data_IF_749924135262
#
_entry.id   IF_749924135262
#
_cell.length_a   1.000
_cell.length_b   1.000
_cell.length_c   1.000
_cell.angle_alpha   90.00
_cell.angle_beta   90.00
_cell.angle_gamma   90.00
#
_symmetry.space_group_name_H-M   'P 1'
#
loop_
_entity.id
_entity.type
_entity.pdbx_description
1 polymer ?
#
# COMPACT_ATOMS: atom_id res chain seq x y z
N UNK A 1 30.17 -17.32 26.09
CA UNK A 1 31.12 -18.42 25.36
C UNK A 1 31.28 -17.65 23.75
N UNK A 2 32.47 -18.09 23.38
CA UNK A 2 33.15 -17.72 22.35
C UNK A 2 32.13 -18.33 21.30
N UNK A 3 31.03 -17.58 20.14
CA UNK A 3 30.09 -18.23 19.16
C UNK A 3 31.08 -19.27 18.11
N UNK A 4 31.04 -20.52 17.70
CA UNK A 4 31.63 -21.11 17.12
C UNK A 4 31.12 -20.43 15.70
N UNK A 5 32.23 -19.53 15.23
CA UNK A 5 31.34 -18.93 13.87
C UNK A 5 32.05 -19.38 12.52
N UNK A 6 31.27 -19.73 11.86
CA UNK A 6 31.39 -20.74 10.76
C UNK A 6 32.24 -19.61 9.38
N UNK A 7 33.34 -20.53 8.60
CA UNK A 7 34.20 -20.46 7.52
C UNK A 7 33.41 -19.33 7.05
N UNK A 8 32.62 -19.31 5.91
CA UNK A 8 31.65 -18.18 5.15
C UNK A 8 30.83 -17.14 6.19
N UNK A 9 31.18 -16.83 7.19
CA UNK A 9 31.23 -15.54 8.11
C UNK A 9 32.37 -14.89 8.56
N UNK A 10 33.56 -16.09 8.71
CA UNK A 10 34.32 -15.34 8.23
C UNK A 10 35.20 -14.51 7.54
N UNK A 11 34.90 -15.22 6.26
CA UNK A 11 35.31 -14.43 5.26
C UNK A 11 34.65 -13.70 4.90
N UNK A 12 32.90 -13.45 5.16
CA UNK A 12 32.39 -12.62 4.53
C UNK A 12 32.69 -10.95 5.24
N UNK A 13 32.87 -11.26 6.79
CA UNK A 13 33.68 -10.76 7.98
C UNK A 13 35.07 -9.71 7.14
N UNK A 14 35.62 -10.56 6.81
CA UNK A 14 37.01 -10.08 6.04
C UNK A 14 36.46 -9.43 5.09
N UNK A 15 35.83 -9.70 4.08
CA UNK A 15 35.30 -8.74 2.89
C UNK A 15 34.16 -7.33 3.22
N UNK A 16 33.72 -7.35 4.55
CA UNK A 16 33.19 -6.19 5.21
C UNK A 16 34.56 -5.33 5.67
N UNK A 17 35.57 -5.60 5.91
CA UNK A 17 36.35 -4.79 6.55
C UNK A 17 37.29 -4.24 5.22
N UNK A 18 37.23 -5.00 4.17
CA UNK A 18 37.86 -4.56 3.02
C UNK A 18 37.46 -3.69 1.73
N UNK A 19 36.04 -3.86 1.89
CA UNK A 19 34.91 -3.18 1.15
C UNK A 19 34.63 -1.20 1.67
N UNK A 20 34.85 -0.63 0.52
CA UNK A 20 35.22 0.78 0.98
C UNK A 20 33.89 1.03 0.62
N UNK A 21 33.40 1.14 -0.30
CA UNK A 21 32.27 1.52 -0.97
C UNK A 21 30.81 1.30 -0.09
N UNK A 22 30.12 2.18 -0.03
CA UNK A 22 28.41 1.98 0.96
C UNK A 22 28.12 0.60 0.48
N UNK A 23 27.60 0.88 -0.68
CA UNK A 23 26.29 -0.36 -1.11
C UNK A 23 27.30 -1.69 -1.07
N UNK A 24 28.40 -1.56 -1.13
CA UNK A 24 29.43 -3.06 -0.97
C UNK A 24 29.13 -3.25 0.08
N UNK A 25 29.82 -2.41 1.34
CA UNK A 25 29.84 -2.80 2.40
C UNK A 25 28.25 -3.16 2.84
N UNK A 26 27.19 -2.55 2.49
CA UNK A 26 25.73 -3.27 2.87
C UNK A 26 25.53 -4.61 2.46
N UNK A 27 25.82 -4.98 1.48
CA UNK A 27 26.03 -6.07 0.92
C UNK A 27 26.77 -7.18 1.62
N UNK A 28 28.08 -6.92 1.73
CA UNK A 28 28.74 -7.89 2.88
C UNK A 28 28.35 -8.16 4.26
N UNK A 29 27.51 -6.73 4.95
CA UNK A 29 27.27 -6.99 5.83
C UNK A 29 25.74 -8.09 5.71
N UNK A 30 25.04 -8.00 4.82
CA UNK A 30 23.48 -9.06 4.52
C UNK A 30 24.34 -10.24 4.13
N UNK A 31 25.88 -10.41 3.67
CA UNK A 31 26.22 -12.25 3.28
C UNK A 31 26.16 -12.42 4.89
N UNK A 32 27.35 -11.70 6.20
CA UNK A 32 27.16 -12.56 7.39
C UNK A 32 26.04 -12.13 7.82
N UNK A 33 25.25 -11.46 7.79
CA UNK A 33 23.84 -12.02 8.21
C UNK A 33 22.93 -12.99 7.91
N UNK A 34 23.26 -13.82 6.82
CA UNK A 34 23.11 -14.93 6.20
C UNK A 34 23.81 -16.30 6.97
N UNK A 35 25.51 -16.02 6.73
CA UNK A 35 26.32 -17.11 7.29
C UNK A 35 26.21 -17.13 8.64
N UNK A 36 25.70 -16.50 9.64
CA UNK A 36 25.77 -16.14 11.27
C UNK A 36 24.82 -17.10 11.90
N UNK A 37 25.27 -17.99 12.61
CA UNK A 37 24.11 -19.96 13.22
C UNK A 37 23.59 -18.78 13.99
N UNK A 38 22.01 -19.23 13.52
CA UNK A 38 20.92 -18.92 14.50
C UNK A 38 20.93 -20.08 15.72
N UNK A 39 21.30 -19.34 16.83
CA UNK A 39 20.98 -19.67 17.91
C UNK A 39 21.55 -18.87 19.07
N UNK A 40 20.84 -19.31 20.42
CA UNK A 40 21.30 -18.14 21.79
C UNK A 40 22.57 -17.20 22.10
N UNK A 41 23.80 -18.41 21.69
CA UNK A 41 25.48 -17.89 21.41
C UNK A 41 25.44 -16.56 20.34
N UNK A 42 24.68 -16.27 19.72
CA UNK A 42 24.91 -15.31 18.56
C UNK A 42 23.62 -14.08 18.63
N UNK A 43 22.68 -14.41 19.52
CA UNK A 43 21.94 -13.24 19.00
C UNK A 43 22.48 -11.78 19.35
N UNK A 44 23.38 -11.28 20.39
CA UNK A 44 23.71 -9.93 20.47
C UNK A 44 24.15 -9.67 18.64
N UNK A 45 25.02 -10.77 18.09
CA UNK A 45 25.69 -10.62 17.17
C UNK A 45 24.90 -10.12 15.91
N UNK A 46 23.82 -11.10 15.55
CA UNK A 46 23.06 -10.41 14.51
C UNK A 46 21.71 -9.22 15.02
N UNK A 47 21.79 -9.12 16.09
CA UNK A 47 20.79 -7.46 16.30
C UNK A 47 22.18 -6.22 16.23
N UNK A 48 23.69 -6.99 16.30
CA UNK A 48 24.67 -5.69 15.84
C UNK A 48 24.38 -5.91 14.11
N UNK A 49 24.88 -6.90 13.52
CA UNK A 49 24.48 -6.48 12.15
C UNK A 49 23.16 -6.46 11.52
N UNK A 50 22.40 -6.84 11.94
CA UNK A 50 21.12 -5.94 11.84
C UNK A 50 20.93 -4.29 11.62
N UNK A 51 21.36 -3.80 12.81
CA UNK A 51 21.37 -2.42 13.18
C UNK A 51 22.04 -1.71 12.36
N UNK A 52 23.04 -2.40 12.14
CA UNK A 52 24.10 -1.80 11.38
C UNK A 52 23.80 -1.52 9.59
N UNK A 53 23.00 -2.95 9.14
CA UNK A 53 22.39 -2.66 8.12
C UNK A 53 21.06 -2.00 7.77
N UNK A 54 20.22 -1.87 9.14
CA UNK A 54 19.39 -0.94 9.15
C UNK A 54 20.27 0.82 8.66
N UNK A 55 21.24 1.14 9.62
CA UNK A 55 21.61 2.61 9.50
C UNK A 55 22.97 2.42 8.11
N UNK A 56 23.32 1.84 7.52
CA UNK A 56 24.05 2.29 6.30
C UNK A 56 22.82 2.31 5.15
N UNK A 57 22.05 1.11 5.62
CA UNK A 57 20.61 1.65 4.19
C UNK A 57 20.31 2.76 4.47
N UNK A 58 19.56 3.36 5.30
CA UNK A 58 19.29 4.71 5.40
C UNK A 58 20.44 5.55 5.55
N UNK A 59 21.94 5.60 5.36
CA UNK A 59 22.62 7.12 5.21
C UNK A 59 22.91 6.82 3.67
N UNK A 60 22.81 5.81 2.87
CA UNK A 60 23.00 5.87 1.35
C UNK A 60 21.75 6.47 0.78
N UNK A 61 20.76 5.99 1.45
CA UNK A 61 19.32 6.59 1.11
C UNK A 61 19.56 8.55 1.21
N UNK A 62 20.31 8.56 2.65
CA UNK A 62 20.54 9.92 3.15
C UNK A 62 20.98 10.44 1.92
N UNK A 63 22.42 10.28 1.62
CA UNK A 63 23.46 10.59 0.56
C UNK A 63 22.84 10.78 -0.46
N UNK A 64 22.07 9.58 -1.33
CA UNK A 64 21.31 10.49 -2.42
C UNK A 64 20.42 11.26 -1.95
N UNK A 65 19.77 12.02 -1.15
CA UNK A 65 19.14 13.66 -0.90
C UNK A 65 19.89 14.31 -1.32
N UNK A 66 21.64 14.05 -1.18
CA UNK A 66 22.04 15.31 -1.06
C UNK A 66 22.52 15.68 -2.17
N UNK A 67 22.14 15.38 -3.45
CA UNK A 67 22.71 15.81 -5.20
C UNK A 67 21.35 16.66 -5.17
N UNK A 68 21.74 17.83 -5.47
CA UNK A 68 20.81 18.71 -6.35
C UNK A 68 19.43 18.29 -6.30
N UNK A 69 18.15 18.85 -5.63
CA UNK A 69 16.68 18.57 -5.24
C UNK A 69 16.50 19.85 -7.10
N UNK A 70 16.59 18.82 -8.24
CA UNK A 70 15.80 18.87 -9.56
C UNK A 70 15.15 17.92 -10.07
N UNK A 71 14.83 16.71 -9.18
CA UNK A 71 13.75 15.86 -10.20
C UNK A 71 12.56 16.24 -9.36
N UNK A 72 11.59 15.47 -10.25
CA UNK A 72 10.36 15.41 -10.15
C UNK A 72 10.08 14.34 -8.96
N UNK A 73 9.27 14.66 -7.71
CA UNK A 73 9.27 13.78 -6.76
C UNK A 73 8.39 12.51 -7.19
N UNK A 74 8.85 11.53 -7.50
CA UNK A 74 8.01 10.88 -8.64
C UNK A 74 7.20 9.48 -7.15
N UNK A 75 7.39 10.22 -5.74
CA UNK A 75 6.27 9.48 -4.77
C UNK A 75 5.06 10.67 -4.49
N UNK A 76 3.60 10.50 -4.95
CA UNK A 76 2.90 11.05 -4.43
C UNK A 76 2.30 10.76 -3.38
N UNK A 77 2.10 11.86 -2.79
CA UNK A 77 1.71 12.16 -0.91
C UNK A 77 0.47 11.84 -1.05
N UNK A 78 0.47 10.99 0.50
CA UNK A 78 -0.75 10.15 0.47
C UNK A 78 -2.05 11.29 0.82
N UNK A 79 -3.35 10.95 0.48
CA UNK A 79 -4.11 11.83 0.57
C UNK A 79 -5.53 11.10 0.57
N UNK A 80 -6.45 11.78 1.22
CA UNK A 80 -7.83 11.47 1.28
C UNK A 80 -7.78 10.25 2.61
N UNK A 81 -8.95 9.27 2.13
CA UNK A 81 -9.01 7.96 3.15
C UNK A 81 -8.01 6.68 3.30
N UNK A 82 -7.60 6.53 1.83
CA UNK A 82 -6.65 5.82 1.21
C UNK A 82 -5.96 5.96 -0.01
N UNK A 83 -5.01 5.66 -0.27
CA UNK A 83 -3.77 5.41 -1.37
C UNK A 83 -3.66 4.06 -2.45
N UNK A 84 -4.55 3.93 -3.30
CA UNK A 84 -4.44 2.79 -3.85
C UNK A 84 -3.44 2.98 -5.45
N UNK A 85 -2.59 2.17 -5.52
CA UNK A 85 -2.01 2.10 -6.53
C UNK A 85 -2.51 1.01 -8.01
N UNK A 86 -2.75 1.87 -9.25
CA UNK A 86 -2.92 0.77 -10.29
C UNK A 86 -2.02 0.43 -11.07
N UNK A 87 -1.99 -0.95 -11.10
CA UNK A 87 -0.20 -1.53 -11.85
C UNK A 87 -1.35 -2.67 -12.39
N UNK A 88 -0.47 -3.06 -13.77
CA UNK A 88 -0.58 -4.58 -14.65
C UNK A 88 0.44 -3.22 -15.78
N UNK A 89 -0.40 -4.93 -16.77
CA UNK A 89 0.70 -4.84 -17.58
C UNK A 89 0.94 -3.46 -18.74
N UNK A 90 0.98 -3.23 -20.22
CA UNK A 90 0.87 -2.35 -21.02
C UNK A 90 -0.76 -2.75 -21.64
N UNK A 91 -1.19 -1.58 -21.60
CA UNK A 91 -2.83 -2.07 -22.83
C UNK A 91 -3.82 -2.37 -21.91
N UNK A 92 -3.50 -2.77 -20.88
CA UNK A 92 -4.51 -3.47 -19.85
C UNK A 92 -5.90 -2.46 -19.79
N UNK A 93 -5.50 -1.15 -20.25
CA UNK A 93 -6.36 -0.36 -19.68
C UNK A 93 -6.43 1.11 -18.17
N UNK A 94 -5.10 0.53 -17.91
CA UNK A 94 -5.33 1.39 -16.77
C UNK A 94 -5.38 2.91 -16.50
N UNK A 95 -4.80 3.21 -17.36
CA UNK A 95 -5.13 5.30 -17.66
C UNK A 95 -6.28 5.51 -17.76
N UNK A 96 -7.12 4.32 -18.72
CA UNK A 96 -8.91 4.49 -18.85
C UNK A 96 -9.57 4.44 -17.70
N UNK A 97 -9.35 3.05 -16.85
CA UNK A 97 -10.24 3.11 -15.67
C UNK A 97 -9.68 4.21 -14.46
N UNK A 98 -8.52 4.67 -14.28
CA UNK A 98 -8.19 6.22 -13.41
C UNK A 98 -8.94 7.16 -14.07
N UNK A 99 -9.15 7.35 -15.34
CA UNK A 99 -9.77 8.77 -16.05
C UNK A 99 -11.02 8.77 -15.76
N UNK A 100 -12.07 7.38 -15.72
CA UNK A 100 -13.26 7.03 -15.35
C UNK A 100 -13.58 7.07 -14.37
N UNK A 101 -12.93 6.51 -13.16
CA UNK A 101 -13.17 6.67 -12.17
C UNK A 101 -13.12 7.37 -10.51
N UNK A 102 -12.21 8.83 -11.31
CA UNK A 102 -11.44 9.61 -10.49
C UNK A 102 -12.31 10.79 -11.77
N UNK A 103 -13.20 10.88 -12.68
CA UNK A 103 -13.51 11.82 -13.37
C UNK A 103 -12.71 12.58 -13.89
N UNK A 104 -11.29 12.87 -13.71
CA UNK A 104 -10.23 13.42 -14.73
C UNK A 104 -10.18 13.68 -16.31
N UNK A 105 -10.87 12.45 -16.75
CA UNK A 105 -11.53 12.41 -18.28
C UNK A 105 -11.80 13.27 -19.03
N UNK A 106 -12.22 14.42 -18.19
CA UNK A 106 -12.75 15.40 -18.75
C UNK A 106 -11.83 16.11 -19.28
N UNK A 107 -10.48 15.90 -19.16
CA UNK A 107 -9.94 16.69 -19.84
C UNK A 107 -8.14 14.90 -20.37
N UNK A 108 -9.10 14.32 -21.29
CA UNK A 108 -7.68 13.60 -22.07
C UNK A 108 -7.69 13.86 -23.32
N UNK A 109 -6.26 15.33 -23.34
CA UNK A 109 -5.66 14.94 -24.83
C UNK A 109 -5.14 13.60 -25.41
N UNK A 110 -6.14 13.70 -26.77
CA UNK A 110 -5.52 12.54 -27.16
C UNK A 110 -3.25 12.12 -27.18
N UNK A 111 -3.01 11.91 -26.76
CA UNK A 111 -1.45 11.61 -27.20
C UNK A 111 -1.36 9.99 -26.73
N UNK A 112 -0.35 9.02 -27.50
CA UNK A 112 -0.45 7.20 -27.02
C UNK A 112 1.11 7.90 -26.40
N UNK A 113 1.20 7.08 -25.28
CA UNK A 113 2.33 6.84 -24.67
C UNK A 113 2.56 8.19 -23.30
N UNK A 114 1.35 8.70 -22.63
CA UNK A 114 1.48 9.80 -21.83
C UNK A 114 1.33 9.20 -20.00
N UNK A 115 1.97 8.23 -19.82
CA UNK A 115 2.53 7.77 -18.31
C UNK A 115 3.93 7.38 -17.94
N UNK A 116 4.81 8.99 -18.22
CA UNK A 116 5.99 8.94 -17.51
C UNK A 116 6.64 8.96 -16.05
N UNK A 117 5.20 9.62 -15.80
CA UNK A 117 5.12 10.05 -14.00
C UNK A 117 3.41 9.16 -13.81
N UNK A 118 3.72 9.05 -11.93
CA UNK A 118 2.87 8.31 -11.60
C UNK A 118 1.62 10.22 -11.52
N UNK A 119 0.05 9.42 -12.03
CA UNK A 119 -0.63 10.27 -12.33
C UNK A 119 -1.85 10.11 -10.39
N UNK A 120 -2.19 11.09 -9.87
CA UNK A 120 -3.11 10.93 -9.07
C UNK A 120 -4.55 11.32 -9.22
N UNK A 121 -5.13 11.43 -8.98
CA UNK A 121 -7.20 11.35 -8.77
C UNK A 121 -7.77 10.30 -7.64
N UNK A 122 -8.76 11.46 -7.37
CA UNK A 122 -9.53 11.13 -6.20
C UNK A 122 -11.10 10.47 -6.76
N UNK A 123 -11.28 9.10 -6.61
CA UNK A 123 -12.39 8.10 -6.15
C UNK A 123 -13.19 8.88 -5.40
N UNK A 124 -14.18 9.58 -5.62
CA UNK A 124 -15.21 9.29 -4.76
C UNK A 124 -15.82 8.43 -3.88
N UNK A 125 -16.12 8.08 -2.80
CA UNK A 125 -17.20 7.14 -2.08
C UNK A 125 -18.07 7.75 -1.02
N UNK A 126 -19.06 7.97 -1.17
CA UNK A 126 -20.15 8.93 -0.27
C UNK A 126 -19.63 10.14 0.09
N UNK A 127 -19.35 10.31 1.14
CA UNK A 127 -18.38 12.08 1.96
C UNK A 127 -17.09 11.51 1.81
N UNK A 128 -16.60 10.65 1.28
CA UNK A 128 -15.05 10.89 1.31
C UNK A 128 -14.24 10.54 0.01
N UNK A 129 -12.74 10.74 -0.50
CA UNK A 129 -12.23 10.09 -1.40
C UNK A 129 -11.02 9.34 -0.73
N UNK A 130 -11.13 8.33 -1.94
CA UNK A 130 -9.83 7.42 -2.00
C UNK A 130 -8.92 7.83 -3.07
N UNK A 131 -7.56 8.35 -2.65
CA UNK A 131 -6.63 8.32 -3.85
C UNK A 131 -6.33 6.84 -4.73
N UNK A 132 -6.47 7.22 -5.94
CA UNK A 132 -5.73 6.54 -6.93
C UNK A 132 -4.67 7.01 -7.70
N UNK A 133 -3.78 6.02 -7.60
CA UNK A 133 -2.40 6.72 -8.35
C UNK A 133 -1.99 6.03 -9.76
N UNK A 134 -2.29 6.26 -11.14
CA UNK A 134 -1.84 6.08 -11.80
C UNK A 134 -0.55 5.77 -12.27
N UNK A 135 0.57 4.07 -12.04
CA UNK A 135 1.35 4.21 -12.07
C UNK A 135 1.63 3.43 -13.88
N UNK A 136 3.24 4.13 -14.30
CA UNK A 136 3.20 3.06 -15.57
C UNK A 136 3.21 2.20 -15.66
N UNK A 137 2.92 1.72 -16.79
CA UNK A 137 2.58 -0.40 -17.33
C UNK A 137 4.03 -0.67 -16.97
N UNK A 138 4.15 -1.93 -16.09
CA UNK A 138 4.75 -2.89 -15.61
C UNK A 138 5.38 -3.81 -16.50
N UNK A 139 6.41 -3.57 -17.12
CA UNK A 139 6.90 -4.46 -18.19
C UNK A 139 8.58 -4.47 -18.19
N UNK A 140 9.16 -5.78 -18.45
CA UNK A 140 10.63 -5.96 -18.51
C UNK A 140 11.33 -4.88 -19.47
N UNK A 141 10.38 -4.90 -20.51
CA UNK A 141 11.43 -3.97 -21.45
C UNK A 141 11.48 -2.28 -21.07
N UNK A 142 10.68 -1.59 -20.05
CA UNK A 142 10.20 -0.54 -19.25
C UNK A 142 10.61 -0.45 -17.49
N UNK A 143 11.69 -0.92 -16.95
CA UNK A 143 12.05 -1.13 -16.07
C UNK A 143 11.40 0.27 -14.87
N UNK A 144 10.58 0.36 -13.94
CA UNK A 144 10.67 1.67 -13.31
C UNK A 144 11.39 1.49 -12.05
N UNK A 145 12.36 1.86 -11.88
CA UNK A 145 13.30 2.21 -11.18
C UNK A 145 12.47 2.45 -9.10
N UNK A 146 11.81 3.17 -9.72
CA UNK A 146 11.17 3.95 -8.22
C UNK A 146 9.66 3.03 -8.04
N UNK A 147 9.77 2.20 -8.57
CA UNK A 147 7.94 1.76 -8.29
C UNK A 147 8.03 1.06 -6.63
N UNK A 148 8.75 0.31 -6.48
CA UNK A 148 8.74 -0.05 -4.86
C UNK A 148 8.40 1.30 -4.05
N UNK A 149 9.27 2.18 -4.23
CA UNK A 149 9.12 3.65 -3.43
C UNK A 149 7.72 4.26 -3.79
N UNK A 150 7.26 4.39 -4.81
CA UNK A 150 5.68 4.57 -5.12
C UNK A 150 5.06 3.88 -4.56
N UNK A 151 5.02 3.04 -4.51
CA UNK A 151 4.16 1.31 -3.45
C UNK A 151 4.00 1.78 -2.00
N UNK A 152 5.50 1.71 -1.67
CA UNK A 152 5.40 2.27 -0.51
C UNK A 152 4.30 2.72 0.81
N UNK A 153 3.94 3.85 0.42
CA UNK A 153 3.02 4.62 1.42
C UNK A 153 1.52 3.85 0.50
N UNK A 154 1.53 3.12 -0.28
CA UNK A 154 -0.06 2.38 -0.63
C UNK A 154 -1.00 1.95 0.06
N UNK A 155 -1.76 1.83 0.32
CA UNK A 155 -2.97 1.23 1.40
C UNK A 155 -3.28 -0.55 0.42
N UNK A 156 -2.76 -0.16 -0.61
CA UNK A 156 -3.12 -1.69 -1.49
C UNK A 156 -2.97 -1.44 -3.25
N UNK A 157 -3.62 -1.78 -3.43
CA UNK A 157 -3.28 -2.06 -5.58
C UNK A 157 -4.64 -2.62 -6.40
N UNK A 158 -4.92 -1.99 -7.20
CA UNK A 158 -5.55 -2.61 -8.20
C UNK A 158 -4.72 -3.09 -9.49
N UNK A 159 -4.61 -4.20 -9.59
CA UNK A 159 -3.83 -5.27 -10.46
C UNK A 159 -5.09 -5.48 -11.85
N UNK A 160 -4.69 -4.50 -12.86
CA UNK A 160 -5.37 -4.42 -14.09
C UNK A 160 -5.14 -4.93 -15.47
N UNK A 161 -5.82 -6.25 -15.99
CA UNK A 161 -5.32 -6.66 -16.86
C UNK A 161 -6.49 -6.99 -17.91
N UNK A 162 -6.27 -7.21 -19.32
CA UNK A 162 -7.27 -7.38 -20.37
C UNK A 162 -8.09 -8.61 -20.42
N UNK A 163 -9.29 -8.75 -20.43
CA UNK A 163 -9.69 -10.18 -19.97
C UNK A 163 -9.95 -10.77 -21.56
N UNK A 164 -9.85 -9.93 -22.55
CA UNK A 164 -10.14 -10.33 -23.56
C UNK A 164 -9.17 -10.50 -24.68
N UNK A 165 -7.98 -10.44 -24.02
CA UNK A 165 -7.05 -10.51 -24.39
C UNK A 165 -6.06 -11.84 -23.85
N UNK A 166 -5.82 -13.04 -24.83
CA UNK A 166 -5.46 -14.43 -24.69
C UNK A 166 -4.19 -14.11 -23.73
N UNK A 167 -3.11 -13.46 -24.19
CA UNK A 167 -1.70 -12.71 -23.74
C UNK A 167 -1.48 -12.03 -22.35
N UNK A 168 -3.33 -11.87 -21.93
CA UNK A 168 -2.92 -11.41 -20.38
C UNK A 168 -2.50 -12.31 -19.44
N UNK A 169 -2.39 -13.86 -19.64
CA UNK A 169 -1.89 -14.50 -18.43
C UNK A 169 -0.55 -14.38 -18.12
N UNK A 170 0.80 -14.73 -19.34
CA UNK A 170 1.76 -14.35 -19.23
C UNK A 170 2.25 -12.64 -18.88
N UNK A 171 1.49 -11.91 -19.29
CA UNK A 171 1.25 -10.27 -19.33
C UNK A 171 1.50 -10.21 -17.88
N UNK A 172 0.68 -10.80 -16.99
CA UNK A 172 0.33 -10.86 -15.30
C UNK A 172 1.71 -11.45 -15.06
N UNK A 173 2.13 -12.57 -15.57
CA UNK A 173 3.21 -13.18 -14.60
C UNK A 173 4.63 -12.25 -14.78
N UNK A 174 4.48 -11.61 -16.12
CA UNK A 174 5.79 -10.44 -16.42
C UNK A 174 5.17 -9.54 -15.25
N UNK A 175 4.71 -8.89 -14.70
CA UNK A 175 4.13 -8.09 -13.65
C UNK A 175 4.72 -8.89 -12.35
N UNK A 176 4.17 -10.07 -12.17
CA UNK A 176 4.45 -10.50 -11.10
C UNK A 176 6.41 -10.65 -10.74
N UNK A 177 6.70 -10.91 -12.26
CA UNK A 177 8.59 -11.39 -11.87
C UNK A 177 9.21 -10.03 -11.19
N UNK A 178 8.63 -9.11 -12.19
CA UNK A 178 9.18 -7.65 -12.07
C UNK A 178 8.90 -6.98 -10.30
N UNK A 179 7.52 -7.59 -10.32
CA UNK A 179 7.12 -6.61 -8.71
C UNK A 179 7.96 -7.52 -7.63
N UNK A 180 8.25 -8.93 -7.97
CA UNK A 180 9.11 -9.46 -7.08
C UNK A 180 10.74 -9.60 -7.29
N UNK A 181 11.24 -9.18 -8.18
CA UNK A 181 12.61 -8.18 -8.93
C UNK A 181 12.66 -6.78 -7.81
N UNK A 182 11.75 -6.55 -7.60
CA UNK A 182 11.67 -4.94 -6.81
C UNK A 182 11.01 -5.20 -5.33
N UNK A 183 10.90 -6.49 -4.68
CA UNK A 183 11.24 -7.41 -2.92
C UNK A 183 9.53 -6.54 -3.20
N UNK A 184 8.79 -6.44 -4.23
CA UNK A 184 6.75 -6.30 -4.06
C UNK A 184 6.32 -7.39 -3.64
N UNK A 185 5.64 -7.64 -3.01
CA UNK A 185 4.72 -9.01 -3.10
C UNK A 185 3.27 -8.76 -2.87
N UNK A 186 2.36 -9.08 -3.70
CA UNK A 186 1.13 -8.99 -3.99
C UNK A 186 0.24 -10.26 -2.74
N UNK A 187 -0.78 -9.43 -2.27
CA UNK A 187 -1.30 -10.16 -1.18
C UNK A 187 -2.61 -10.35 -1.27
N UNK A 188 -3.62 -11.41 -1.18
CA UNK A 188 -5.02 -12.07 -1.59
C UNK A 188 -6.15 -11.00 -0.56
N UNK A 189 -5.22 -11.21 0.96
CA UNK A 189 -6.28 -10.41 2.28
C UNK A 189 -5.92 -8.82 1.98
N UNK A 190 -6.96 -8.14 2.56
CA UNK A 190 -7.05 -7.15 2.67
C UNK A 190 -7.03 -6.39 4.11
N UNK A 191 -6.81 -7.31 5.03
CA UNK A 191 -7.03 -7.01 6.58
C UNK A 191 -6.16 -6.46 6.88
N UNK A 192 -5.85 -5.55 7.70
CA UNK A 192 -5.04 -5.26 8.03
C UNK A 192 -3.44 -5.81 9.13
N UNK A 193 -4.47 -6.89 9.86
CA UNK A 193 -3.57 -7.55 10.75
C UNK A 193 -2.66 -8.54 10.11
N UNK A 194 -2.94 -8.82 8.49
CA UNK A 194 -2.46 -10.01 8.14
C UNK A 194 -0.65 -9.36 7.22
N UNK A 195 -0.76 -8.21 7.07
CA UNK A 195 0.39 -7.32 6.80
C UNK A 195 1.70 -7.70 7.62
N UNK A 196 0.99 -7.75 9.09
CA UNK A 196 2.23 -8.25 10.05
C UNK A 196 2.43 -9.40 10.72
N UNK A 197 1.91 -10.50 9.65
CA UNK A 197 1.96 -11.99 9.87
C UNK A 197 3.54 -12.19 9.67
N UNK A 198 4.32 -12.73 10.86
CA UNK A 198 5.76 -13.08 10.62
C UNK A 198 5.93 -13.86 9.02
N UNK A 199 6.86 -13.45 8.39
CA UNK A 199 7.17 -13.79 7.29
C UNK A 199 7.57 -15.43 7.43
N UNK A 200 6.83 -16.24 6.23
CA UNK A 200 7.45 -17.71 6.43
C UNK A 200 8.86 -18.02 6.35
N UNK A 201 9.12 -19.25 6.66
CA UNK A 201 10.58 -19.19 6.79
C UNK A 201 11.66 -18.82 5.85
N UNK A 202 11.32 -18.72 4.65
CA UNK A 202 12.34 -18.83 3.48
C UNK A 202 11.53 -17.00 2.97
N UNK A 203 11.03 -16.46 3.37
CA UNK A 203 10.41 -14.73 2.74
C UNK A 203 11.36 -13.85 3.20
N UNK A 204 11.50 -13.14 2.38
CA UNK A 204 12.11 -11.42 2.95
C UNK A 204 11.55 -10.60 3.46
N UNK A 205 12.18 -10.46 4.74
CA UNK A 205 11.40 -9.67 5.96
C UNK A 205 11.03 -8.00 5.59
N UNK A 206 11.91 -8.13 4.19
CA UNK A 206 11.84 -6.64 3.89
C UNK A 206 10.72 -6.53 3.08
N UNK A 207 10.28 -7.14 2.39
CA UNK A 207 9.69 -7.32 1.11
C UNK A 207 8.07 -6.08 1.28
N UNK A 208 7.75 -5.05 0.53
CA UNK A 208 6.48 -5.07 0.56
C UNK A 208 5.43 -5.94 0.01
N UNK A 209 5.02 -5.53 0.88
CA UNK A 209 3.28 -6.88 1.29
C UNK A 209 2.08 -5.66 0.78
N UNK A 210 1.29 -5.84 -0.39
CA UNK A 210 0.68 -5.10 -0.85
C UNK A 210 -0.71 -5.87 -1.09
N UNK A 211 -1.82 -5.52 -0.35
CA UNK A 211 -2.81 -6.10 -0.71
C UNK A 211 -3.64 -5.92 -2.48
N UNK A 212 -3.90 -6.86 -2.86
CA UNK A 212 -3.86 -6.77 -4.64
C UNK A 212 -5.78 -7.01 -4.68
N UNK A 213 -6.40 -6.08 -5.56
CA UNK A 213 -7.68 -6.40 -6.21
C UNK A 213 -7.25 -6.37 -7.59
N UNK A 214 -8.38 -8.06 -8.17
CA UNK A 214 -8.02 -7.93 -9.70
C UNK A 214 -8.75 -7.52 -10.43
N UNK A 215 -8.83 -6.23 -11.15
CA UNK A 215 -9.65 -5.84 -12.46
C UNK A 215 -9.37 -6.33 -13.25
N UNK A 216 -9.98 -7.25 -14.35
CA UNK A 216 -10.17 -7.86 -15.26
C UNK A 216 -11.09 -6.82 -16.43
N UNK A 217 -10.58 -5.74 -16.79
CA UNK A 217 -10.85 -4.60 -17.68
C UNK A 217 -11.24 -4.79 -19.06
N UNK A 218 -11.89 -3.88 -19.72
CA UNK A 218 -12.84 -4.46 -21.44
C UNK A 218 -13.26 -5.92 -21.15
N UNK A 219 -14.12 -5.83 -20.16
CA UNK A 219 -15.54 -6.97 -20.17
C UNK A 219 -16.43 -6.99 -20.71
N UNK A 220 -16.68 -5.37 -21.61
CA UNK A 220 -17.29 -5.40 -22.85
C UNK A 220 -17.09 -6.51 -24.07
N UNK A 221 -15.74 -6.75 -24.04
CA UNK A 221 -15.28 -7.71 -25.44
C UNK A 221 -15.58 -8.82 -25.29
N UNK A 222 -16.02 -9.32 -23.89
CA UNK A 222 -16.24 -10.93 -23.61
C UNK A 222 -17.91 -11.29 -23.87
N UNK A 223 -18.35 -12.07 -24.21
CA UNK A 223 -19.94 -12.61 -23.82
C UNK A 223 -20.64 -12.92 -22.28
N UNK A 224 -19.72 -13.38 -21.74
CA UNK A 224 -19.74 -13.60 -20.56
C UNK A 224 -18.71 -12.97 -19.79
N UNK A 225 -18.67 -11.65 -18.89
CA UNK A 225 -17.44 -11.75 -18.71
C UNK A 225 -16.93 -12.33 -16.69
N UNK A 226 -17.98 -13.06 -16.37
CA UNK A 226 -17.94 -13.50 -14.84
C UNK A 226 -17.25 -15.25 -15.11
N UNK A 227 -17.95 -15.72 -16.61
CA UNK A 227 -17.25 -17.01 -16.79
C UNK A 227 -15.88 -17.12 -17.20
N UNK A 228 -15.61 -16.03 -17.90
CA UNK A 228 -14.20 -15.60 -18.73
C UNK A 228 -13.26 -15.82 -17.48
N UNK A 229 -13.99 -14.70 -16.74
CA UNK A 229 -13.11 -14.20 -15.53
C UNK A 229 -12.61 -15.36 -14.34
N UNK A 230 -13.91 -16.32 -14.52
CA UNK A 230 -13.63 -17.81 -13.51
C UNK A 230 -12.38 -18.45 -14.18
N UNK A 231 -12.96 -18.83 -15.03
CA UNK A 231 -11.76 -19.68 -16.32
C UNK A 231 -10.38 -19.21 -16.17
N UNK A 232 -9.95 -17.64 -16.22
CA UNK A 232 -8.53 -16.98 -16.27
C UNK A 232 -8.07 -17.14 -14.47
N UNK A 233 -8.83 -17.00 -13.52
CA UNK A 233 -8.81 -17.21 -12.07
C UNK A 233 -8.01 -18.40 -12.09
N UNK A 234 -8.77 -20.13 -12.78
CA UNK A 234 -8.80 -21.09 -12.56
C UNK A 234 -7.05 -21.20 -13.21
N UNK A 235 -6.93 -20.90 -14.50
CA UNK A 235 -5.34 -21.20 -14.80
C UNK A 235 -4.35 -20.63 -14.46
N UNK A 236 -4.20 -19.35 -13.31
CA UNK A 236 -2.89 -18.78 -13.36
C UNK A 236 -3.10 -19.19 -11.27
N UNK A 237 -4.18 -19.71 -11.14
CA UNK A 237 -4.29 -19.73 -9.83
C UNK A 237 -4.29 -18.31 -8.76
N UNK A 238 -4.71 -17.71 -8.98
CA UNK A 238 -4.67 -16.48 -8.45
C UNK A 238 -5.58 -16.53 -7.37
N UNK A 239 -4.96 -15.76 -6.38
CA UNK A 239 -5.42 -15.84 -5.11
C UNK A 239 -6.60 -14.87 -4.68
N UNK A 240 -5.97 -13.67 -5.94
CA UNK A 240 -6.78 -12.62 -5.39
C UNK A 240 -8.09 -12.23 -5.46
N UNK A 241 -9.03 -10.95 -5.17
CA UNK A 241 -10.14 -11.20 -5.37
C UNK A 241 -10.04 -10.24 -6.67
N UNK A 242 -11.36 -10.38 -7.43
CA UNK A 242 -11.54 -9.85 -8.45
C UNK A 242 -12.46 -9.66 -8.91
N UNK A 243 -12.69 -8.52 -9.78
CA UNK A 243 -14.09 -8.14 -10.77
C UNK A 243 -13.64 -7.76 -12.25
N UNK A 244 -14.60 -8.58 -13.37
CA UNK A 244 -15.10 -8.29 -14.38
C UNK A 244 -15.51 -6.66 -14.39
N UNK A 245 -14.34 -5.92 -15.09
CA UNK A 245 -14.68 -4.40 -15.13
C UNK A 245 -15.00 -3.80 -16.57
N UNK A 246 -15.37 -2.78 -16.76
CA UNK A 246 -15.62 -1.85 -18.08
C UNK A 246 -15.28 -0.12 -18.37
N UNK A 247 -13.93 0.06 -18.27
CA UNK A 247 -13.73 1.35 -18.25
C UNK A 247 -14.42 1.88 -19.55
N UNK A 248 -14.59 1.68 -20.70
CA UNK A 248 -15.15 1.77 -22.12
C UNK A 248 -17.07 1.96 -21.54
N UNK A 249 -17.78 0.79 -20.55
CA UNK A 249 -19.37 1.15 -20.04
C UNK A 249 -19.33 1.61 -18.84
N UNK A 250 -18.66 1.17 -17.90
CA UNK A 250 -18.73 1.52 -16.60
C UNK A 250 -19.28 0.05 -15.96
N UNK A 251 -19.46 -0.99 -16.94
CA UNK A 251 -19.75 -2.43 -16.03
C UNK A 251 -18.29 -2.67 -15.04
N UNK A 252 -19.75 -2.58 -13.65
CA UNK A 252 -19.30 -2.54 -12.30
C UNK A 252 -17.66 -1.94 -11.78
N UNK A 253 -17.91 -0.72 -12.22
CA UNK A 253 -16.80 -0.02 -11.28
C UNK A 253 -17.56 0.98 -10.23
N UNK A 254 -18.73 1.04 -10.11
CA UNK A 254 -19.23 1.39 -8.90
C UNK A 254 -19.53 0.74 -7.93
N UNK A 255 -18.87 -1.02 -7.81
CA UNK A 255 -18.26 -1.72 -6.84
C UNK A 255 -16.91 -1.93 -6.40
N UNK A 256 -16.39 -0.69 -7.05
CA UNK A 256 -14.94 -0.97 -6.77
C UNK A 256 -14.58 0.03 -5.35
N UNK A 257 -15.48 1.30 -5.29
CA UNK A 257 -15.52 2.32 -4.22
C UNK A 257 -15.89 1.40 -3.08
N UNK A 258 -17.53 1.14 -2.84
CA UNK A 258 -17.87 -0.06 -1.67
C UNK A 258 -16.97 -0.95 -1.41
N UNK A 259 -16.18 -1.53 -2.08
CA UNK A 259 -15.28 -2.71 -1.89
C UNK A 259 -13.98 -2.33 -0.99
N UNK A 260 -13.63 -1.27 -1.36
CA UNK A 260 -12.19 -0.37 -0.81
C UNK A 260 -12.33 -0.07 0.45
N UNK A 261 -13.15 0.50 0.65
CA UNK A 261 -13.92 1.14 1.91
C UNK A 261 -14.28 0.46 3.22
N UNK A 262 -15.05 -1.05 2.60
CA UNK A 262 -14.93 -2.07 3.43
C UNK A 262 -14.22 -3.01 3.74
N UNK A 263 -12.94 -3.23 2.77
CA UNK A 263 -11.81 -4.32 3.01
C UNK A 263 -10.37 -3.22 3.78
N UNK A 264 -10.63 -1.83 3.68
CA UNK A 264 -9.45 -1.08 3.97
C UNK A 264 -9.95 -0.95 5.60
N UNK A 265 -11.05 -1.19 5.85
CA UNK A 265 -11.51 -0.97 7.43
C UNK A 265 -12.24 0.56 7.51
N UNK A 266 -12.23 1.12 6.54
CA UNK A 266 -12.54 2.25 6.50
C UNK A 266 -13.60 2.71 7.70
N UNK A 267 -12.90 3.57 8.30
CA UNK A 267 -14.29 4.63 9.22
C UNK A 267 -14.33 5.90 9.41
N UNK A 268 -15.57 6.65 9.18
CA UNK A 268 -15.91 7.73 8.66
C UNK A 268 -16.14 8.16 10.44
N UNK A 269 -15.65 9.19 11.05
CA UNK A 269 -15.92 9.57 12.47
C UNK A 269 -16.06 11.27 12.36
N UNK A 270 -17.33 11.77 12.75
CA UNK A 270 -17.52 13.12 12.28
C UNK A 270 -17.38 14.12 13.91
N UNK A 271 -16.69 15.20 14.01
CA UNK A 271 -16.67 15.97 15.06
C UNK A 271 -17.69 17.20 15.40
N UNK A 272 -17.99 17.26 16.55
CA UNK A 272 -18.80 18.81 16.83
C UNK A 272 -17.99 19.08 17.75
N UNK A 273 -18.29 20.03 18.44
CA UNK A 273 -18.05 21.10 19.49
C UNK A 273 -19.09 21.30 20.31
N UNK A 274 -19.18 20.83 21.81
CA UNK A 274 -19.83 21.19 22.58
C UNK A 274 -21.10 22.42 22.25
N UNK A 275 -22.10 21.72 22.56
CA UNK A 275 -23.65 22.54 22.30
C UNK A 275 -23.88 23.32 20.74
N UNK A 276 -23.02 22.62 20.03
CA UNK A 276 -23.25 22.82 18.27
C UNK A 276 -23.69 22.03 17.30
N UNK A 277 -24.46 21.49 16.28
CA UNK A 277 -24.49 20.48 15.67
C UNK A 277 -23.32 20.13 14.82
N UNK A 278 -23.36 18.67 14.90
CA UNK A 278 -21.97 17.84 14.37
C UNK A 278 -21.60 17.89 12.93
N UNK A 279 -20.31 18.41 12.27
CA UNK A 279 -20.10 18.40 11.23
C UNK A 279 -20.03 17.48 10.43
N UNK A 280 -21.52 17.12 9.67
CA UNK A 280 -21.45 16.00 8.70
C UNK A 280 -21.18 15.68 7.04
N UNK A 281 -20.62 17.01 6.70
CA UNK A 281 -19.79 17.26 5.71
C UNK A 281 -18.21 17.12 5.67
N UNK A 282 -17.29 16.90 6.56
CA UNK A 282 -16.08 16.65 6.39
C UNK A 282 -15.49 15.66 7.64
N UNK A 283 -15.74 14.02 7.45
CA UNK A 283 -15.63 13.02 8.55
C UNK A 283 -13.65 13.02 8.53
N UNK A 284 -13.60 13.37 9.68
CA UNK A 284 -12.14 12.27 9.84
C UNK A 284 -12.42 10.99 9.21
N UNK A 285 -11.19 10.13 8.48
CA UNK A 285 -11.03 8.57 8.19
C UNK A 285 -10.35 8.21 8.62
N UNK A 286 -10.38 7.31 9.51
CA UNK A 286 -9.40 6.20 10.06
C UNK A 286 -9.83 5.10 9.66
N UNK A 287 -8.86 3.79 10.71
CA UNK A 287 -9.27 2.58 10.57
C UNK A 287 -10.04 1.63 11.35
N UNK A 288 -10.72 0.79 11.47
CA UNK A 288 -11.37 -0.44 12.23
C UNK A 288 -10.31 -0.75 13.12
N UNK A 289 -10.96 -0.33 14.54
CA UNK A 289 -10.36 -0.71 15.58
C UNK A 289 -9.15 0.51 16.10
N UNK A 290 -9.23 1.62 15.46
CA UNK A 290 -8.79 2.94 16.44
C UNK A 290 -9.58 3.32 16.97
N UNK A 291 -9.11 4.43 17.61
CA UNK A 291 -9.39 5.37 19.36
C UNK A 291 -10.35 6.55 19.31
N UNK A 292 -10.71 6.88 20.39
CA UNK A 292 -11.17 8.35 20.16
C UNK A 292 -10.15 8.59 20.71
N UNK A 293 -8.65 8.81 21.21
CA UNK A 293 -7.34 8.99 21.12
C UNK A 293 -7.16 9.42 19.25
N UNK A 294 -6.96 8.87 18.80
CA UNK A 294 -6.95 8.61 17.63
C UNK A 294 -7.42 9.92 16.49
N UNK A 295 -8.87 9.62 16.60
CA UNK A 295 -9.43 10.80 16.39
C UNK A 295 -9.26 12.03 16.88
N UNK A 296 -8.69 12.49 18.25
CA UNK A 296 -8.16 13.50 18.85
C UNK A 296 -6.74 14.09 18.05
N UNK A 297 -6.17 12.77 17.56
CA UNK A 297 -4.87 13.37 16.62
C UNK A 297 -5.33 13.74 15.62
N UNK A 298 -6.24 12.94 14.82
CA UNK A 298 -6.41 13.85 13.65
C UNK A 298 -6.89 15.13 13.85
N UNK A 299 -7.71 15.40 14.60
CA UNK A 299 -8.44 17.03 14.84
C UNK A 299 -6.95 17.88 14.99
N UNK A 300 -6.08 17.55 16.18
CA UNK A 300 -4.61 17.93 16.12
C UNK A 300 -3.93 17.97 17.48
N UNK A 301 -2.60 17.35 17.42
CA UNK A 301 -1.71 16.74 18.70
C UNK A 301 -2.34 16.95 19.60
N UNK A 302 -2.32 18.41 20.15
CA UNK A 302 -2.14 18.72 21.58
C UNK A 302 -3.60 18.45 22.48
N UNK A 303 -4.89 18.02 21.65
CA UNK A 303 -5.96 17.82 21.92
C UNK A 303 -6.34 16.32 22.07
N UNK A 304 -5.24 15.28 21.75
CA UNK A 304 -5.03 14.13 22.37
C UNK A 304 -4.16 13.98 23.40
N UNK A 305 -3.40 15.27 23.10
CA UNK A 305 -2.71 14.73 25.34
C UNK A 305 -3.43 15.80 26.11
N UNK A 306 -4.40 16.62 25.41
CA UNK A 306 -5.17 16.87 26.76
C UNK A 306 -5.75 16.42 27.10
N UNK A 307 -6.75 15.64 26.00
CA UNK A 307 -8.41 15.04 26.21
C UNK A 307 -8.25 14.29 27.54
N UNK A 308 -9.53 14.56 28.12
CA UNK A 308 -10.24 13.85 29.55
C UNK A 308 -10.76 13.06 29.18
N UNK A 309 -12.11 13.15 28.34
CA UNK A 309 -12.69 12.21 27.73
C UNK A 309 -13.55 12.71 26.83
N UNK A 310 -14.39 11.88 26.54
CA UNK A 310 -15.34 12.10 24.82
C UNK A 310 -16.40 11.99 25.23
N UNK A 311 -17.62 12.15 24.01
CA UNK A 311 -18.58 11.98 24.22
C UNK A 311 -19.33 11.31 22.68
N UNK A 312 -19.77 10.26 22.92
CA UNK A 312 -19.88 9.52 21.37
C UNK A 312 -21.72 9.48 20.84
N UNK A 313 -22.12 9.35 19.77
CA UNK A 313 -23.44 9.24 19.33
C UNK A 313 -22.93 8.27 17.75
N UNK A 314 -23.66 7.29 17.79
CA UNK A 314 -23.95 6.36 17.24
C UNK A 314 -23.76 5.05 17.03
N UNK A 315 -22.67 4.39 16.31
CA UNK A 315 -23.01 2.33 16.51
C UNK A 315 -21.89 2.37 17.99
N UNK A 316 -20.81 2.69 18.13
CA UNK A 316 -19.89 2.69 19.07
C UNK A 316 -20.41 2.86 20.55
N UNK A 317 -21.21 3.41 20.84
CA UNK A 317 -21.88 3.79 22.07
C UNK A 317 -23.52 4.77 21.68
N UNK A 318 -23.91 4.67 23.16
CA UNK A 318 -25.29 5.10 23.01
C UNK A 318 -25.04 7.26 23.08
N UNK A 319 -26.32 7.34 22.56
CA UNK A 319 -26.33 9.24 22.04
C UNK A 319 -25.35 9.66 23.72
N UNK A 320 -24.82 10.70 23.42
CA UNK A 320 -24.08 11.28 24.23
C UNK A 320 -23.28 10.50 25.68
N UNK A 321 -22.99 9.23 25.63
CA UNK A 321 -22.01 8.40 26.20
C UNK A 321 -21.19 8.90 26.71
N UNK A 322 -20.71 9.04 27.85
CA UNK A 322 -19.32 9.58 28.24
C UNK A 322 -18.37 8.11 27.95
N UNK A 323 -17.12 8.64 27.59
CA UNK A 323 -16.06 7.71 27.14
C UNK A 323 -14.70 7.54 27.42
N UNK A 324 -13.51 6.82 27.40
CA UNK A 324 -12.70 7.27 27.42
C UNK A 324 -11.47 7.50 26.32
N UNK A 325 -10.56 7.78 26.42
CA UNK A 325 -9.68 7.27 25.24
C UNK A 325 -9.42 6.40 24.40
N UNK A 326 -9.36 5.21 25.07
CA UNK A 326 -9.04 3.98 24.32
C UNK A 326 -10.71 3.70 23.63
N UNK A 327 -11.52 4.24 23.91
CA UNK A 327 -12.90 3.77 23.45
C UNK A 327 -12.85 3.76 21.91
N UNK A 328 -12.87 2.66 21.07
CA UNK A 328 -13.49 2.24 19.60
C UNK A 328 -14.06 2.89 19.19
N UNK A 329 -14.00 3.51 17.95
CA UNK A 329 -14.88 4.55 17.49
C UNK A 329 -15.10 3.54 16.09
N UNK A 330 -16.40 3.93 15.49
CA UNK A 330 -17.33 2.53 14.48
C UNK A 330 -17.48 3.68 13.28
N UNK A 331 -18.06 3.44 12.09
CA UNK A 331 -18.29 4.43 10.63
C UNK A 331 -19.27 4.91 11.14
N UNK A 332 -19.72 5.91 11.12
CA UNK A 332 -20.74 7.00 11.27
C UNK A 332 -20.77 7.57 12.84
N UNK A 333 -20.18 7.15 13.62
CA UNK A 333 -20.17 7.74 14.88
C UNK A 333 -19.65 9.40 14.92
N UNK A 334 -20.44 10.17 15.72
CA UNK A 334 -20.21 11.38 16.16
C UNK A 334 -19.17 11.62 17.37
N UNK A 335 -18.19 12.37 17.14
CA UNK A 335 -17.22 12.85 18.71
C UNK A 335 -17.40 13.96 19.22
N UNK A 336 -17.62 14.52 20.43
CA UNK A 336 -17.42 15.55 21.25
C UNK A 336 -16.12 15.48 21.98
N UNK A 337 -15.07 16.08 21.66
CA UNK A 337 -13.67 16.11 22.41
C UNK A 337 -13.88 16.88 23.57
N UNK A 338 -13.75 16.51 25.10
CA UNK A 338 -13.36 17.66 26.18
C UNK A 338 -12.07 17.38 26.77
N UNK A 339 -11.26 18.24 27.05
CA UNK A 339 -10.20 18.79 27.60
C UNK A 339 -10.46 19.56 28.80
#
# INVERSE_FOLDING_TARGET
MPANLSPEYRAAETAFRQAREPKERLERLREMLRAIPKHKGTDHLQADIKRRIKELSEEIEHAKKGGARSGASHSVRPEGAAQIALIGPPNSGKSSLHARLTGSGAHAADYPFTTQQAQAGMLPHEDIHIQLVDLPAVSAEHPIPWLAGALQTGDGCLLVTDLADPASLEAIEAVHAELSAKKVKLAASWSPGEAERAPEQDEDPFALRLPALLLANKADRVADPEEELRAFLELEALPYPAFPVSATTGYRLGDIAPWLFSHLGIVRVYTKNPGKAADRSRPFTLRAGQTVEDVARLVHQDLAHSLRYARVWGKSGFDGQHVGREHLVADGDVVELHI
#
